data_IF_049398880705
#
_entry.id   IF_049398880705
#
_cell.length_a   1.000
_cell.length_b   1.000
_cell.length_c   1.000
_cell.angle_alpha   90.00
_cell.angle_beta   90.00
_cell.angle_gamma   90.00
#
_symmetry.space_group_name_H-M   'P 1'
#
loop_
_entity.id
_entity.type
_entity.pdbx_description
1 polymer ?
#
# COMPACT_ATOMS: atom_id res chain seq x y z
N UNK A 1 -26.32 4.99 -10.56
CA UNK A 1 -25.28 4.15 -9.55
C UNK A 1 -25.35 2.84 -10.42
N UNK A 2 -24.32 1.73 -10.05
CA UNK A 2 -23.93 0.72 -10.56
C UNK A 2 -25.40 -0.08 -9.36
N UNK A 3 -25.97 -0.98 -10.18
CA UNK A 3 -27.30 -1.29 -10.00
C UNK A 3 -26.81 -2.82 -9.81
N UNK A 4 -25.53 -3.59 -10.70
CA UNK A 4 -25.40 -4.94 -10.69
C UNK A 4 -24.80 -5.43 -9.72
N UNK A 5 -25.05 -6.74 -9.26
CA UNK A 5 -24.40 -7.34 -8.03
C UNK A 5 -22.89 -7.29 -7.84
N UNK A 6 -22.61 -7.09 -9.37
CA UNK A 6 -21.07 -7.68 -9.54
C UNK A 6 -19.99 -6.26 -10.37
N UNK A 7 -19.15 -6.21 -10.29
CA UNK A 7 -18.53 -5.58 -11.10
C UNK A 7 -17.13 -5.88 -11.31
N UNK A 8 -16.88 -5.82 -12.70
CA UNK A 8 -15.81 -6.31 -13.57
C UNK A 8 -15.10 -4.81 -13.99
N UNK A 9 -13.61 -4.97 -13.76
CA UNK A 9 -12.63 -4.00 -14.37
C UNK A 9 -11.64 -4.43 -15.30
N UNK A 10 -11.44 -3.83 -16.33
CA UNK A 10 -10.18 -4.14 -17.04
C UNK A 10 -9.79 -2.70 -17.88
N UNK A 11 -8.87 -2.87 -18.05
CA UNK A 11 -7.65 -1.50 -18.26
C UNK A 11 -8.26 -1.74 -20.01
N UNK A 12 -8.92 -0.50 -20.42
CA UNK A 12 -8.77 -0.56 -22.23
C UNK A 12 -7.83 -0.33 -22.93
N UNK A 13 -6.67 -0.72 -22.92
CA UNK A 13 -5.56 -1.13 -23.75
C UNK A 13 -5.03 -2.33 -24.35
N UNK A 14 -5.81 -2.98 -24.21
CA UNK A 14 -5.27 -4.24 -25.08
C UNK A 14 -4.03 -5.30 -24.47
N UNK A 15 -4.01 -5.18 -22.67
CA UNK A 15 -2.75 -6.01 -22.16
C UNK A 15 -3.55 -7.18 -22.10
N UNK A 16 -5.13 -6.89 -21.48
CA UNK A 16 -5.32 -7.75 -20.39
C UNK A 16 -6.50 -8.92 -21.60
N UNK A 17 -6.90 -10.13 -21.16
CA UNK A 17 -7.13 -11.14 -22.12
C UNK A 17 -8.65 -10.99 -21.49
N UNK A 18 -9.95 -10.73 -22.54
CA UNK A 18 -10.95 -10.58 -22.42
C UNK A 18 -11.77 -11.82 -21.37
N UNK A 19 -11.46 -13.13 -22.09
CA UNK A 19 -11.64 -14.48 -22.17
C UNK A 19 -11.52 -14.75 -20.75
N UNK A 20 -10.23 -14.31 -19.84
CA UNK A 20 -9.92 -14.50 -18.75
C UNK A 20 -10.88 -13.82 -17.26
N UNK A 21 -12.08 -12.95 -17.94
CA UNK A 21 -12.97 -12.44 -17.01
C UNK A 21 -13.88 -13.50 -15.74
N UNK A 22 -14.22 -14.59 -16.94
CA UNK A 22 -15.08 -16.18 -15.60
C UNK A 22 -14.40 -16.34 -14.47
N UNK A 23 -13.04 -16.36 -14.81
CA UNK A 23 -11.57 -16.98 -13.88
C UNK A 23 -11.75 -15.85 -12.74
N UNK A 24 -11.95 -14.40 -13.12
CA UNK A 24 -11.75 -13.40 -11.75
C UNK A 24 -13.24 -13.04 -11.03
N UNK A 25 -14.61 -13.51 -12.04
CA UNK A 25 -16.08 -13.92 -11.67
C UNK A 25 -16.18 -14.67 -10.22
N UNK A 26 -15.75 -15.63 -10.92
CA UNK A 26 -15.75 -17.26 -10.20
C UNK A 26 -15.81 -17.30 -8.97
N UNK A 27 -14.61 -16.68 -8.38
CA UNK A 27 -14.52 -16.77 -6.42
C UNK A 27 -15.31 -15.44 -6.15
N UNK A 28 -15.95 -14.65 -6.65
CA UNK A 28 -17.15 -13.29 -6.25
C UNK A 28 -18.62 -13.76 -6.24
N UNK A 29 -18.71 -14.65 -7.22
CA UNK A 29 -19.95 -15.20 -7.64
C UNK A 29 -20.12 -16.63 -6.24
N UNK A 30 -18.90 -17.43 -6.14
CA UNK A 30 -19.11 -18.42 -5.25
C UNK A 30 -19.14 -17.85 -3.36
N UNK A 31 -18.46 -16.51 -3.42
CA UNK A 31 -19.28 -15.75 -1.95
C UNK A 31 -17.57 -15.59 -2.01
N UNK A 32 -16.60 -16.53 -1.94
CA UNK A 32 -15.16 -16.38 -1.63
C UNK A 32 -14.40 -15.44 -1.73
N UNK A 33 -14.64 -14.66 -2.13
CA UNK A 33 -14.08 -13.49 -2.19
C UNK A 33 -14.93 -11.81 -2.24
N UNK A 34 -14.64 -10.63 -1.88
CA UNK A 34 -15.09 -9.44 -2.49
C UNK A 34 -14.83 -8.72 -3.08
N UNK A 35 -13.40 -9.11 -3.40
CA UNK A 35 -12.34 -7.97 -4.10
C UNK A 35 -11.21 -9.23 -4.73
N UNK A 36 -11.12 -9.26 -6.10
CA UNK A 36 -10.29 -10.17 -6.89
C UNK A 36 -9.79 -9.30 -7.62
N UNK A 37 -8.01 -10.22 -7.92
CA UNK A 37 -7.45 -8.74 -8.02
C UNK A 37 -6.24 -10.04 -9.71
N UNK A 38 -6.41 -9.46 -10.71
CA UNK A 38 -5.70 -10.59 -11.80
C UNK A 38 -4.30 -10.50 -11.43
N UNK A 39 -3.90 -11.66 -11.10
CA UNK A 39 -1.89 -11.46 -11.28
C UNK A 39 -1.55 -12.00 -12.55
N UNK A 40 -0.84 -10.90 -12.95
CA UNK A 40 0.19 -10.49 -14.67
C UNK A 40 0.96 -11.95 -14.24
N UNK A 41 1.89 -12.04 -13.14
CA UNK A 41 2.86 -12.98 -13.59
C UNK A 41 2.51 -14.29 -13.41
N UNK A 42 0.93 -14.90 -13.33
CA UNK A 42 0.27 -16.35 -13.71
C UNK A 42 0.68 -16.79 -14.91
N UNK A 43 0.29 -15.97 -15.99
CA UNK A 43 0.74 -16.40 -17.47
C UNK A 43 0.81 -14.86 -18.26
N UNK A 44 2.17 -14.41 -17.89
CA UNK A 44 2.73 -13.33 -19.27
C UNK A 44 3.23 -13.66 -19.84
N UNK A 45 2.78 -13.11 -21.14
CA UNK A 45 3.70 -13.66 -22.23
C UNK A 45 4.82 -12.72 -22.33
N UNK A 46 5.93 -13.27 -23.37
CA UNK A 46 7.09 -13.04 -23.14
C UNK A 46 7.35 -11.48 -23.90
N UNK A 47 8.02 -10.59 -23.40
CA UNK A 47 7.94 -9.26 -24.08
C UNK A 47 6.44 -8.07 -23.21
N UNK A 48 5.63 -8.43 -22.57
CA UNK A 48 4.72 -7.91 -22.12
C UNK A 48 5.11 -6.66 -21.32
N UNK A 49 6.20 -7.27 -20.40
CA UNK A 49 6.71 -5.66 -19.17
C UNK A 49 8.01 -6.01 -19.02
N UNK A 50 8.37 -4.48 -19.37
CA UNK A 50 9.79 -4.51 -19.23
C UNK A 50 10.08 -4.69 -18.15
N UNK A 51 11.51 -5.19 -17.87
CA UNK A 51 12.72 -5.50 -16.80
C UNK A 51 12.44 -4.51 -15.75
N UNK A 52 12.23 -2.96 -15.81
CA UNK A 52 12.21 -2.30 -14.96
C UNK A 52 11.13 -1.77 -14.48
N UNK A 53 10.05 -2.38 -15.15
CA UNK A 53 8.64 -2.28 -14.57
C UNK A 53 8.78 -3.66 -13.39
N UNK A 54 8.88 -4.72 -13.78
CA UNK A 54 8.95 -6.17 -13.23
C UNK A 54 9.72 -5.80 -11.97
N UNK A 55 10.57 -4.97 -11.79
CA UNK A 55 11.39 -4.85 -10.92
C UNK A 55 10.83 -3.19 -9.55
N UNK A 56 9.95 -2.71 -10.29
CA UNK A 56 9.13 -2.06 -9.88
C UNK A 56 8.40 -2.43 -9.09
N UNK A 57 7.22 -3.10 -10.07
CA UNK A 57 5.95 -4.40 -9.40
C UNK A 57 6.63 -4.79 -8.08
N UNK A 58 7.47 -5.61 -7.80
CA UNK A 58 8.20 -6.33 -7.02
C UNK A 58 8.26 -5.59 -5.73
N UNK A 59 9.39 -4.76 -6.23
CA UNK A 59 9.72 -3.12 -4.39
C UNK A 59 8.35 -2.51 -4.31
N UNK A 60 7.41 -2.36 -5.16
CA UNK A 60 6.12 -2.11 -4.69
C UNK A 60 5.20 -3.19 -3.99
N UNK A 61 4.88 -4.12 -4.40
CA UNK A 61 4.81 -5.37 -3.66
C UNK A 61 5.34 -5.92 -2.69
N UNK A 62 6.87 -6.05 -2.62
CA UNK A 62 7.09 -5.75 -0.93
C UNK A 62 6.87 -4.77 0.10
N UNK A 63 7.13 -3.70 -0.36
CA UNK A 63 6.53 -2.34 0.41
C UNK A 63 5.57 -2.85 1.00
N UNK A 64 3.93 -3.04 0.06
CA UNK A 64 2.48 -3.16 0.65
C UNK A 64 2.78 -4.09 1.11
N UNK A 65 3.25 -5.20 0.86
CA UNK A 65 3.41 -6.73 1.98
C UNK A 65 3.86 -5.92 3.74
N UNK A 66 4.70 -5.51 3.78
CA UNK A 66 5.57 -5.44 4.78
C UNK A 66 5.11 -3.84 5.59
N UNK A 67 3.74 -3.14 4.49
CA UNK A 67 2.97 -2.13 5.39
C UNK A 67 1.52 -2.70 5.95
N UNK A 68 1.16 -3.75 5.14
CA UNK A 68 -0.28 -3.97 5.53
C UNK A 68 -0.17 -5.30 5.81
N UNK A 69 0.67 -6.05 5.89
CA UNK A 69 0.96 -7.63 6.66
C UNK A 69 0.11 -8.36 5.20
N UNK A 70 -0.17 -8.15 4.33
CA UNK A 70 -1.01 -9.01 3.29
C UNK A 70 -0.34 -9.46 1.91
N UNK A 71 0.10 -11.11 2.05
CA UNK A 71 0.81 -10.87 0.88
C UNK A 71 0.07 -10.60 -0.66
N UNK A 72 0.27 -10.07 -1.57
CA UNK A 72 -0.09 -10.02 -2.67
C UNK A 72 0.56 -9.89 -3.96
N UNK A 73 0.91 -10.77 -4.69
CA UNK A 73 1.57 -11.48 -5.87
C UNK A 73 1.92 -9.80 -7.28
N UNK A 74 0.31 -9.53 -7.57
CA UNK A 74 0.22 -7.72 -8.27
C UNK A 74 -0.94 -6.89 -7.65
N UNK A 75 -0.47 -5.80 -6.83
CA UNK A 75 -1.28 -4.72 -6.44
C UNK A 75 -1.93 -4.25 -7.60
N UNK A 76 -0.97 -4.45 -8.70
CA UNK A 76 -1.19 -3.04 -9.62
C UNK A 76 -1.48 -3.46 -11.02
N UNK A 77 -2.46 -4.68 -10.43
CA UNK A 77 -3.08 -4.82 -12.07
C UNK A 77 -4.51 -4.45 -11.63
N UNK A 78 -5.06 -4.04 -13.01
CA UNK A 78 -6.22 -3.26 -13.64
C UNK A 78 -7.53 -4.28 -13.58
N UNK A 79 -6.91 -5.38 -13.94
CA UNK A 79 -8.14 -7.09 -14.24
C UNK A 79 -8.54 -6.90 -12.66
N UNK A 80 -9.81 -6.90 -12.45
CA UNK A 80 -10.14 -6.84 -10.87
C UNK A 80 -11.53 -7.64 -10.97
N UNK A 81 -12.22 -7.83 -10.28
CA UNK A 81 -13.71 -8.42 -10.04
C UNK A 81 -13.93 -8.11 -8.21
N UNK A 82 -15.12 -7.53 -8.26
CA UNK A 82 -16.22 -7.10 -6.91
C UNK A 82 -17.02 -7.67 -7.20
N UNK A 83 -17.79 -7.25 -5.54
CA UNK A 83 -18.89 -7.35 -5.33
C UNK A 83 -18.91 -6.29 -5.36
N UNK A 84 -20.77 -5.39 -5.59
CA UNK A 84 -21.00 -4.28 -5.52
C UNK A 84 -20.98 -3.56 -3.86
N UNK A 85 -21.34 -4.94 -3.09
CA UNK A 85 -21.66 -4.13 -1.71
C UNK A 85 -20.07 -4.17 -1.31
N UNK A 86 -18.48 -4.82 -1.64
CA UNK A 86 -17.64 -4.04 -1.31
C UNK A 86 -16.90 -3.35 -2.04
N UNK A 87 -17.37 -2.65 -3.25
CA UNK A 87 -17.07 -1.17 -3.90
C UNK A 87 -17.72 -0.41 -3.18
N UNK A 88 -19.00 -0.61 -2.61
CA UNK A 88 -19.82 0.42 -2.30
C UNK A 88 -19.35 1.38 -0.80
N UNK A 89 -18.03 0.01 0.08
CA UNK A 89 -17.54 0.45 1.05
C UNK A 89 -16.29 0.80 0.81
N UNK A 90 -15.58 1.22 -0.40
CA UNK A 90 -14.48 1.74 -0.42
C UNK A 90 -14.26 2.99 -0.79
N UNK A 91 -13.52 4.17 0.14
CA UNK A 91 -13.55 5.21 -0.03
C UNK A 91 -12.14 5.97 -1.03
N UNK A 92 -12.58 5.86 -1.77
CA UNK A 92 -11.42 6.01 -3.27
C UNK A 92 -11.39 7.42 -3.34
N UNK A 93 -10.49 8.00 -3.07
CA UNK A 93 -9.85 9.51 -3.48
C UNK A 93 -8.59 9.94 -4.59
N UNK A 94 -8.25 8.84 -4.89
CA UNK A 94 -6.98 8.96 -5.55
C UNK A 94 -7.34 8.99 -7.00
N UNK A 95 -6.40 10.29 -7.84
CA UNK A 95 -6.74 10.41 -9.28
C UNK A 95 -5.54 9.72 -9.51
N UNK A 96 -5.53 8.97 -10.98
CA UNK A 96 -4.74 8.00 -11.75
C UNK A 96 -4.10 6.77 -11.37
N UNK A 97 -2.60 6.33 -11.80
CA UNK A 97 -2.20 5.18 -11.35
C UNK A 97 -1.95 4.31 -10.51
N UNK A 98 -2.74 5.49 -8.96
CA UNK A 98 -2.49 4.96 -7.45
C UNK A 98 -3.91 4.62 -7.35
N UNK A 99 -4.99 4.41 -8.10
CA UNK A 99 -6.51 3.75 -7.82
C UNK A 99 -6.09 2.04 -7.50
N UNK A 100 -5.19 1.67 -8.29
CA UNK A 100 -5.09 0.12 -8.16
C UNK A 100 -4.74 0.01 -6.59
N UNK A 101 -3.92 0.54 -6.19
CA UNK A 101 -3.22 0.37 -5.34
C UNK A 101 -4.20 1.01 -3.97
N UNK A 102 -4.73 2.47 -4.16
CA UNK A 102 -5.54 2.70 -3.24
C UNK A 102 -6.83 1.67 -3.17
N UNK A 103 -7.79 0.88 -3.93
CA UNK A 103 -8.50 0.01 -4.18
C UNK A 103 -8.27 -1.22 -3.34
N UNK A 104 -6.99 -1.25 -3.00
CA UNK A 104 -6.42 -2.91 -2.61
C UNK A 104 -6.57 -2.06 -1.08
N UNK A 105 -5.71 -1.65 -0.69
CA UNK A 105 -5.52 -1.01 0.69
C UNK A 105 -7.11 -0.52 1.31
N UNK A 106 -7.87 -0.16 0.83
CA UNK A 106 -9.52 0.10 1.46
C UNK A 106 -9.97 -1.49 1.37
N UNK A 107 -9.66 -2.04 0.19
CA UNK A 107 -10.03 -3.65 0.97
C UNK A 107 -9.57 -4.02 1.74
N UNK A 108 -8.21 -3.89 1.91
CA UNK A 108 -7.77 -4.55 3.39
C UNK A 108 -8.35 -4.04 4.34
N UNK A 109 -8.51 -2.38 4.71
CA UNK A 109 -8.96 -1.64 5.26
C UNK A 109 -10.60 -1.89 5.86
N UNK A 110 -11.25 -2.31 4.73
CA UNK A 110 -12.75 -2.51 5.27
C UNK A 110 -12.40 -4.02 5.79
N UNK A 111 -11.73 -4.98 5.56
CA UNK A 111 -12.30 -6.15 5.72
C UNK A 111 -12.40 -7.54 5.10
N UNK A 112 -12.87 -6.79 3.49
CA UNK A 112 -12.74 -7.68 2.12
C UNK A 112 -11.76 -8.80 1.98
N UNK A 113 -12.51 -10.23 2.17
CA UNK A 113 -11.95 -11.28 1.55
C UNK A 113 -11.27 -10.76 -0.32
N UNK A 114 -9.54 -11.06 0.06
CA UNK A 114 -9.21 -10.84 -0.53
C UNK A 114 -8.89 -12.27 -2.12
N UNK A 115 -8.26 -12.36 -3.30
CA UNK A 115 -8.51 -13.26 -4.18
C UNK A 115 -7.46 -13.13 -4.76
N UNK A 116 -6.42 -13.70 -5.15
CA UNK A 116 -5.69 -13.59 -6.33
C UNK A 116 -5.64 -14.22 -7.53
N UNK A 117 -6.16 -14.32 -8.64
CA UNK A 117 -6.28 -15.42 -9.89
C UNK A 117 -5.57 -15.26 -11.08
N UNK A 118 -4.73 -15.76 -11.71
CA UNK A 118 -3.57 -16.25 -12.65
C UNK A 118 -4.56 -15.56 -13.83
N UNK A 119 -3.73 -14.42 -14.57
CA UNK A 119 -4.83 -14.07 -15.97
C UNK A 119 -3.11 -14.36 -16.82
N UNK A 120 -4.00 -13.85 -17.65
CA UNK A 120 -3.00 -13.74 -19.49
C UNK A 120 -2.65 -12.12 -19.61
N UNK A 121 -1.68 -11.69 -19.62
CA UNK A 121 -1.03 -10.49 -19.74
C UNK A 121 0.15 -10.00 -21.06
N UNK A 122 -0.73 -9.32 -21.99
CA UNK A 122 -0.54 -9.92 -23.42
C UNK A 122 0.57 -8.34 -23.60
N UNK A 123 1.72 -8.37 -24.12
CA UNK A 123 1.66 -7.17 -25.23
C UNK A 123 0.84 -6.47 -25.39
N UNK A 124 1.47 -4.58 -25.24
CA UNK A 124 0.50 -3.87 -25.76
C UNK A 124 0.55 -3.91 -27.12
N UNK A 125 -0.76 -3.74 -27.90
CA UNK A 125 -0.51 -3.40 -29.94
C UNK A 125 0.43 -2.23 -29.80
N UNK A 126 1.19 -2.75 -31.25
CA UNK A 126 2.01 -2.00 -31.50
C UNK A 126 1.84 -0.56 -32.12
N UNK A 127 2.43 0.46 -31.13
CA UNK A 127 1.85 2.10 -31.57
C UNK A 127 1.83 2.62 -30.41
N UNK A 128 1.03 2.23 -29.09
CA UNK A 128 0.51 2.77 -28.36
C UNK A 128 1.48 2.85 -27.35
N UNK A 129 1.68 4.31 -27.19
CA UNK A 129 2.81 5.15 -26.53
C UNK A 129 2.39 5.01 -24.75
N UNK A 130 3.00 4.08 -24.16
CA UNK A 130 2.80 4.14 -22.32
C UNK A 130 2.84 5.76 -21.58
N UNK A 131 1.51 6.05 -21.16
CA UNK A 131 1.40 7.03 -20.73
C UNK A 131 2.62 6.68 -18.88
N UNK A 132 2.21 5.94 -18.73
CA UNK A 132 3.33 5.80 -17.61
C UNK A 132 4.73 5.92 -17.57
N UNK A 133 5.12 7.17 -16.41
CA UNK A 133 6.36 7.18 -16.44
C UNK A 133 6.86 6.30 -15.39
N UNK A 134 7.54 5.17 -15.13
CA UNK A 134 7.73 4.02 -14.01
C UNK A 134 8.64 4.92 -12.97
N UNK A 135 9.49 5.57 -13.19
CA UNK A 135 9.87 6.25 -11.60
C UNK A 135 9.21 7.27 -10.79
N UNK A 136 8.13 8.13 -11.93
CA UNK A 136 7.42 9.08 -11.36
C UNK A 136 5.90 8.70 -10.66
N UNK A 137 5.48 7.74 -12.18
CA UNK A 137 4.47 7.34 -10.76
C UNK A 137 4.97 5.85 -9.99
N UNK A 138 6.19 5.01 -10.47
CA UNK A 138 5.99 4.45 -9.48
C UNK A 138 6.54 4.66 -7.87
N UNK A 139 6.80 6.21 -7.62
CA UNK A 139 7.26 6.85 -6.57
C UNK A 139 5.50 7.57 -6.56
N UNK A 140 4.87 8.27 -6.69
CA UNK A 140 3.48 8.14 -6.81
C UNK A 140 2.84 7.47 -5.32
N UNK A 141 2.97 6.00 -6.82
CA UNK A 141 2.07 4.81 -5.47
C UNK A 141 2.64 4.71 -4.51
N UNK A 142 4.13 4.30 -3.74
CA UNK A 142 5.03 4.38 -2.97
C UNK A 142 4.61 5.66 -1.67
N UNK A 143 4.31 6.61 -2.13
CA UNK A 143 4.14 7.30 -1.39
C UNK A 143 2.77 7.48 -1.09
N UNK A 144 1.74 7.08 -1.61
CA UNK A 144 0.08 6.69 -1.86
C UNK A 144 0.30 5.50 -0.71
N UNK A 145 0.52 4.58 -0.94
CA UNK A 145 0.91 3.18 0.26
C UNK A 145 1.68 3.91 1.32
N UNK A 146 2.81 4.30 1.41
CA UNK A 146 3.44 4.97 2.77
C UNK A 146 2.08 6.02 3.79
N UNK A 147 1.61 6.97 2.89
CA UNK A 147 0.58 8.02 3.62
C UNK A 147 -0.58 6.99 4.06
N UNK A 148 -1.64 6.01 3.09
CA UNK A 148 -2.15 5.36 3.79
C UNK A 148 -2.07 4.49 4.71
N UNK A 149 -0.83 4.21 4.85
CA UNK A 149 -0.62 3.59 6.33
C UNK A 149 -0.42 4.27 7.42
N UNK A 150 -0.92 5.58 7.31
CA UNK A 150 -1.12 6.38 8.81
C UNK A 150 -2.36 5.84 9.37
N UNK A 151 -3.31 5.27 8.54
CA UNK A 151 -4.78 5.12 8.59
C UNK A 151 -4.70 3.07 9.17
N UNK A 152 -3.79 2.57 8.55
CA UNK A 152 -4.37 1.28 7.88
C UNK A 152 -3.15 0.65 9.56
N UNK A 153 -1.62 0.97 9.34
CA UNK A 153 -0.86 0.88 10.09
C UNK A 153 -0.19 1.92 10.85
N UNK A 154 -0.92 2.32 11.83
CA UNK A 154 -0.12 3.95 12.51
C UNK A 154 1.09 3.49 13.06
N UNK A 155 1.35 2.19 13.58
CA UNK A 155 2.53 1.84 14.45
C UNK A 155 3.63 1.79 13.79
N UNK A 156 3.08 1.68 12.53
CA UNK A 156 4.47 1.45 11.32
C UNK A 156 4.75 2.79 10.72
N UNK A 157 3.78 3.90 10.56
CA UNK A 157 3.57 4.83 9.85
C UNK A 157 4.20 6.39 10.60
N UNK A 158 4.12 6.27 12.03
CA UNK A 158 4.75 7.07 13.30
C UNK A 158 5.89 6.31 13.47
N UNK A 159 6.13 5.16 13.67
CA UNK A 159 7.28 4.44 14.41
C UNK A 159 8.29 4.65 13.61
N UNK A 160 7.96 4.45 12.16
CA UNK A 160 8.88 4.89 11.02
C UNK A 160 9.77 6.41 11.05
N UNK A 161 9.00 7.00 11.43
CA UNK A 161 9.01 8.91 11.50
C UNK A 161 9.67 9.34 12.58
N UNK A 162 9.21 8.27 13.53
CA UNK A 162 9.99 9.06 14.96
C UNK A 162 11.22 8.09 15.25
N UNK A 163 11.16 7.08 14.75
CA UNK A 163 12.50 6.45 14.53
C UNK A 163 13.89 7.61 13.86
N UNK A 164 13.24 7.57 12.70
CA UNK A 164 14.62 8.01 11.97
C UNK A 164 14.81 10.02 12.38
N UNK A 165 13.49 10.58 13.64
CA UNK A 165 14.36 12.19 14.53
C UNK A 165 15.14 11.61 15.34
N UNK A 166 14.01 10.48 16.29
CA UNK A 166 15.28 9.72 17.14
C UNK A 166 16.74 9.43 16.80
N UNK A 167 16.84 8.61 15.64
CA UNK A 167 18.36 8.05 15.33
C UNK A 167 18.86 9.50 14.67
N UNK A 168 18.24 10.42 14.39
CA UNK A 168 18.80 12.03 13.36
C UNK A 168 19.71 12.71 15.04
N UNK A 169 18.69 12.65 16.25
CA UNK A 169 18.93 13.20 17.49
C UNK A 169 20.03 12.39 18.00
N UNK A 170 20.27 11.18 18.14
CA UNK A 170 21.28 10.76 19.11
C UNK A 170 22.21 10.23 18.01
N UNK A 171 22.51 10.33 16.62
CA UNK A 171 23.95 10.79 15.78
C UNK A 171 24.47 11.98 15.97
N UNK A 172 23.69 13.08 16.01
CA UNK A 172 24.12 14.38 16.38
C UNK A 172 24.14 14.68 17.91
N UNK A 173 23.63 13.58 18.57
CA UNK A 173 24.40 14.32 20.45
C UNK A 173 25.05 13.67 20.57
N UNK A 174 25.53 12.39 19.80
CA UNK A 174 26.74 11.53 20.09
C UNK A 174 27.98 12.21 19.26
N UNK A 175 27.46 12.90 18.47
CA UNK A 175 28.81 13.82 18.11
C UNK A 175 29.15 15.50 18.85
N UNK A 176 28.19 15.63 19.43
CA UNK A 176 27.56 16.87 20.33
C UNK A 176 28.87 16.21 22.05
N UNK A 177 28.55 15.24 22.29
CA UNK A 177 29.39 14.10 23.79
C UNK A 177 30.67 14.10 23.37
N UNK A 178 31.05 13.42 21.76
CA UNK A 178 32.17 13.67 21.37
C UNK A 178 32.68 14.47 21.84
N UNK A 179 32.56 15.56 21.36
CA UNK A 179 33.38 16.99 21.43
C UNK A 179 33.19 17.54 22.41
N UNK A 180 32.33 17.54 23.34
CA UNK A 180 32.48 18.11 24.56
C UNK A 180 33.19 16.91 25.56
N UNK A 181 33.60 16.28 25.26
CA UNK A 181 34.33 14.90 26.01
C UNK A 181 35.80 15.23 25.88
N UNK A 182 36.20 15.39 24.41
CA UNK A 182 37.64 15.04 23.92
C UNK A 182 38.09 16.52 24.25
N UNK A 183 37.46 17.73 23.57
CA UNK A 183 38.18 19.11 23.15
C UNK A 183 37.09 19.84 24.62
N UNK A 184 36.52 19.87 25.20
CA UNK A 184 35.55 20.92 26.13
C UNK A 184 35.34 21.33 25.29
N UNK A 185 34.87 21.46 23.74
CA UNK A 185 33.89 22.19 23.35
C UNK A 185 32.73 22.25 23.36
N UNK A 186 31.87 23.65 24.06
CA UNK A 186 29.85 23.16 23.85
C UNK A 186 29.52 23.49 22.61
N UNK A 187 28.72 23.23 22.13
CA UNK A 187 27.61 22.99 21.27
C UNK A 187 26.20 23.41 21.53
N UNK A 188 25.74 24.31 21.91
CA UNK A 188 24.91 24.89 22.92
C UNK A 188 23.47 24.23 21.83
N UNK A 189 23.48 24.48 20.65
CA UNK A 189 22.71 25.00 19.38
C UNK A 189 21.83 23.25 19.18
N UNK A 190 23.04 22.41 19.00
CA UNK A 190 22.89 21.20 18.57
C UNK A 190 22.59 20.27 19.55
N UNK A 191 22.70 20.14 20.69
CA UNK A 191 22.25 19.86 22.12
C UNK A 191 20.70 20.27 22.38
N UNK A 192 20.43 21.47 22.27
CA UNK A 192 19.10 21.69 21.93
C UNK A 192 18.44 20.79 21.02
N UNK A 193 19.03 21.14 19.95
CA UNK A 193 18.45 20.47 18.88
C UNK A 193 18.26 18.90 18.62
N UNK A 194 19.48 18.51 19.72
CA UNK A 194 19.35 16.84 19.57
C UNK A 194 18.16 16.81 20.95
N UNK A 195 18.34 17.29 22.19
CA UNK A 195 16.90 16.96 22.48
C UNK A 195 15.25 17.20 21.91
N UNK A 196 15.09 18.40 21.09
CA UNK A 196 14.20 18.13 20.09
C UNK A 196 13.90 17.11 19.16
N UNK A 197 14.83 17.02 18.72
CA UNK A 197 14.69 15.64 17.78
C UNK A 197 14.59 14.39 18.39
N UNK A 198 15.05 14.30 19.16
CA UNK A 198 14.95 12.67 20.63
C UNK A 198 13.24 12.89 20.75
N UNK A 199 12.82 13.94 21.46
CA UNK A 199 11.65 13.82 22.07
C UNK A 199 10.57 14.27 21.06
N UNK A 200 10.48 14.97 20.28
CA UNK A 200 9.65 14.99 18.94
C UNK A 200 9.51 13.15 18.10
N UNK A 201 10.96 12.41 17.93
CA UNK A 201 10.77 11.06 17.85
C UNK A 201 9.94 10.26 18.49
N UNK A 202 10.34 10.41 19.96
CA UNK A 202 9.71 9.56 20.94
C UNK A 202 7.71 9.78 21.04
N UNK A 203 8.08 11.11 20.61
CA UNK A 203 6.18 11.59 20.62
C UNK A 203 5.37 10.79 19.19
N UNK A 204 6.35 10.81 18.46
CA UNK A 204 5.59 10.66 17.37
C UNK A 204 5.21 8.86 17.76
N UNK A 205 6.22 8.14 18.12
CA UNK A 205 6.30 6.65 18.52
C UNK A 205 4.71 6.61 18.98
N UNK A 206 4.96 7.56 20.21
CA UNK A 206 3.30 7.07 21.39
C UNK A 206 2.27 7.24 20.28
N UNK A 207 2.49 8.26 19.56
CA UNK A 207 0.67 8.44 18.85
C UNK A 207 0.82 7.60 17.57
N UNK A 208 2.28 6.59 17.03
CA UNK A 208 1.77 5.79 16.28
C UNK A 208 1.12 4.29 17.16
N UNK A 209 1.44 4.38 18.34
CA UNK A 209 0.87 3.39 19.72
C UNK A 209 -0.27 3.49 19.68
N UNK A 210 -0.93 4.98 20.05
CA UNK A 210 -1.81 5.09 20.57
C UNK A 210 -2.77 5.26 19.16
N UNK A 211 -2.87 5.18 17.67
CA UNK A 211 -3.05 4.87 16.99
C UNK A 211 -3.52 3.21 16.52
N UNK A 212 -2.92 2.56 16.53
CA UNK A 212 -2.92 1.18 16.41
C UNK A 212 -3.91 0.51 17.63
N UNK A 213 -3.83 0.55 18.76
CA UNK A 213 -4.47 0.28 19.69
C UNK A 213 -5.83 1.01 19.73
N UNK A 214 -6.31 2.11 18.57
CA UNK A 214 -7.30 2.60 18.47
C UNK A 214 -8.14 1.83 17.74
N UNK A 215 -7.24 1.91 16.25
CA UNK A 215 -7.29 0.86 15.04
C UNK A 215 -7.73 -0.83 15.55
N UNK A 216 -6.92 -1.20 16.46
CA UNK A 216 -7.26 -2.77 16.53
C UNK A 216 -8.56 -2.47 17.42
N UNK A 217 -8.93 -1.73 18.37
CA UNK A 217 -10.21 -1.86 19.10
C UNK A 217 -11.43 -1.69 18.37
N UNK A 218 -11.62 -0.57 17.51
CA UNK A 218 -12.52 -0.66 15.96
C UNK A 218 -12.96 -2.18 15.22
N UNK A 219 -11.22 -1.81 14.68
CA UNK A 219 -11.56 -3.96 14.02
C UNK A 219 -12.23 -5.22 14.96
N UNK A 220 -11.91 -4.79 16.16
CA UNK A 220 -12.30 -6.06 17.04
C UNK A 220 -13.93 -5.36 17.43
N UNK A 221 -14.06 -4.46 17.48
CA UNK A 221 -15.81 -4.13 17.39
C UNK A 221 -16.35 -4.33 16.22
N UNK A 222 -15.88 -4.15 14.96
CA UNK A 222 -16.87 -4.42 13.64
C UNK A 222 -16.58 -5.80 13.72
N UNK A 223 -15.99 -6.44 14.46
CA UNK A 223 -15.95 -8.01 14.48
C UNK A 223 -16.94 -9.27 15.22
N UNK A 224 -17.22 -8.09 16.25
CA UNK A 224 -18.11 -8.37 17.42
C UNK A 224 -19.55 -7.87 16.76
N UNK A 225 -19.30 -6.76 15.84
CA UNK A 225 -21.06 -6.57 14.81
C UNK A 225 -21.31 -7.68 14.23
N UNK A 226 -20.17 -8.07 13.36
CA UNK A 226 -20.43 -9.26 12.25
C UNK A 226 -20.73 -10.37 13.02
N UNK A 227 -20.17 -11.07 14.14
CA UNK A 227 -20.53 -12.58 14.44
C UNK A 227 -21.49 -12.23 15.34
N UNK A 228 -22.48 -11.35 15.72
CA UNK A 228 -23.98 -11.32 16.48
C UNK A 228 -25.08 -11.50 15.30
N UNK A 229 -25.07 -11.23 14.09
CA UNK A 229 -25.74 -11.38 12.86
C UNK A 229 -25.61 -12.79 12.14
#
# INVERSE_FOLDING_TARGET
>A
MIEEDFILLIDGDGTYLPSDAPSLLEPVLDGKAEHVVGNRHGRMQGGALKRLNMFGNKMINFFFSTIYRIHLTDILSGYRAFTTEGVRRLDLSTPGFEIESEMTIESVKKGLRIIEVPITYRSRPAGTKTKLHPFRDGLKIILTIFRMAKTENPMFYFGLIGSLFAAAGFLIGLYVARDWLYWRIDHIPLTILTAILIIVGFQLFLIGMQGDMTASMHRELIRELHRKK
#
